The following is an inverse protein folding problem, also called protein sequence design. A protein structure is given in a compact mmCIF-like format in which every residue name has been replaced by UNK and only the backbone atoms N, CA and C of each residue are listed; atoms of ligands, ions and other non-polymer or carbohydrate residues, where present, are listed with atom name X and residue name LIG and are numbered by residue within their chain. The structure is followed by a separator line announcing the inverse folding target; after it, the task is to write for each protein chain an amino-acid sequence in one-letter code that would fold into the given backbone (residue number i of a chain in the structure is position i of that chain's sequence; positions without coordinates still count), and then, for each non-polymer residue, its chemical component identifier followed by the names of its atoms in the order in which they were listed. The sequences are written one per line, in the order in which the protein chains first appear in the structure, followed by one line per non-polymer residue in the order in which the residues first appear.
data_IF_211138741191
#
_entry.id   IF_211138741191
#
_cell.length_a   1.000
_cell.length_b   1.000
_cell.length_c   1.000
_cell.angle_alpha   90.00
_cell.angle_beta   90.00
_cell.angle_gamma   90.00
#
_symmetry.space_group_name_H-M   'P 1'
#
loop_
_entity.id
_entity.type
_entity.pdbx_description
1 polymer ?
#
# COMPACT_ATOMS: atom_id res chain seq x y z
N UNK A 1 -33.08 24.03 -50.81
CA UNK A 1 -33.90 23.72 -49.67
C UNK A 1 -33.61 22.84 -48.30
N UNK A 2 -33.29 23.28 -47.44
CA UNK A 2 -33.13 22.64 -45.67
C UNK A 2 -34.76 21.63 -45.17
N UNK A 3 -34.03 20.48 -45.23
CA UNK A 3 -34.74 20.26 -43.62
C UNK A 3 -33.30 19.80 -42.72
N UNK A 4 -32.79 20.20 -41.92
CA UNK A 4 -32.96 20.62 -40.78
C UNK A 4 -33.67 18.75 -39.86
N UNK A 5 -33.00 18.55 -39.07
CA UNK A 5 -33.57 17.55 -37.71
C UNK A 5 -31.91 16.90 -37.23
N UNK A 6 -31.76 16.48 -36.05
CA UNK A 6 -31.87 17.49 -34.72
C UNK A 6 -30.68 17.36 -33.48
N UNK A 7 -29.92 18.39 -33.39
CA UNK A 7 -28.97 18.49 -32.12
C UNK A 7 -29.55 17.49 -31.09
N UNK A 8 -29.93 16.68 -30.75
CA UNK A 8 -29.87 15.99 -29.34
C UNK A 8 -28.47 15.90 -28.80
N UNK A 9 -28.35 16.92 -27.79
CA UNK A 9 -26.97 16.78 -27.03
C UNK A 9 -27.61 15.27 -26.05
N UNK A 10 -26.68 14.41 -26.24
CA UNK A 10 -26.17 13.50 -25.09
C UNK A 10 -25.49 13.61 -24.12
N UNK A 11 -25.82 14.68 -22.99
CA UNK A 11 -25.11 15.15 -22.02
C UNK A 11 -24.46 13.74 -21.36
N UNK A 12 -23.79 12.72 -21.26
CA UNK A 12 -23.01 12.12 -20.60
C UNK A 12 -23.06 12.41 -19.20
N UNK A 13 -24.02 12.44 -17.96
CA UNK A 13 -23.38 12.57 -16.48
C UNK A 13 -22.62 11.46 -16.13
N UNK A 14 -21.37 11.57 -16.22
CA UNK A 14 -20.11 10.64 -15.44
C UNK A 14 -20.67 10.77 -13.95
N UNK A 15 -21.62 9.75 -13.24
CA UNK A 15 -21.70 10.01 -12.11
C UNK A 15 -20.29 9.47 -11.74
N UNK A 16 -19.14 10.20 -11.33
CA UNK A 16 -18.61 9.82 -10.47
C UNK A 16 -18.73 9.17 -9.24
N UNK A 17 -18.76 7.81 -9.33
CA UNK A 17 -19.05 6.96 -8.12
C UNK A 17 -17.94 7.34 -7.13
N UNK A 18 -17.87 8.53 -6.35
CA UNK A 18 -17.39 8.52 -5.04
C UNK A 18 -17.94 7.08 -4.65
N UNK A 19 -16.20 6.46 -3.88
CA UNK A 19 -16.53 5.12 -2.95
C UNK A 19 -17.53 5.72 -1.87
N UNK A 20 -18.35 4.62 -1.53
CA UNK A 20 -19.25 4.85 -0.28
C UNK A 20 -17.97 5.39 0.68
N UNK A 21 -18.24 6.69 0.81
CA UNK A 21 -17.62 6.93 2.31
C UNK A 21 -18.38 6.52 3.09
N UNK A 22 -17.72 5.51 3.80
CA UNK A 22 -18.21 5.08 5.13
C UNK A 22 -18.01 6.42 5.96
N UNK A 23 -19.43 7.10 6.73
CA UNK A 23 -18.95 8.42 7.44
C UNK A 23 -18.01 8.43 8.94
N UNK A 24 -16.63 8.92 8.30
CA UNK A 24 -15.57 9.06 9.08
C UNK A 24 -16.38 9.36 10.77
N UNK A 25 -16.06 8.90 11.71
CA UNK A 25 -16.92 9.01 13.00
C UNK A 25 -16.00 10.52 13.12
N UNK A 26 -17.50 11.25 13.33
CA UNK A 26 -16.35 12.62 13.87
C UNK A 26 -16.12 12.69 14.89
N UNK A 27 -14.50 13.55 14.64
CA UNK A 27 -13.51 13.86 15.38
C UNK A 27 -14.39 14.62 16.85
N UNK A 28 -14.78 14.06 17.66
CA UNK A 28 -15.26 15.25 19.01
C UNK A 28 -14.01 15.99 18.91
N UNK A 29 -14.75 17.44 18.94
CA UNK A 29 -13.74 18.38 19.27
C UNK A 29 -13.20 18.70 20.81
N UNK A 30 -12.38 17.60 20.93
CA UNK A 30 -11.89 17.12 22.69
C UNK A 30 -11.10 18.69 23.03
N UNK A 31 -11.28 18.89 24.06
CA UNK A 31 -10.48 20.05 24.52
C UNK A 31 -9.08 19.84 24.34
N UNK A 32 -7.80 20.29 24.06
CA UNK A 32 -6.38 19.97 23.53
C UNK A 32 -6.13 20.30 25.27
N UNK A 33 -6.19 19.23 25.93
CA UNK A 33 -5.81 19.37 27.26
C UNK A 33 -4.44 18.52 27.29
N UNK A 34 -3.15 18.62 27.33
CA UNK A 34 -1.85 17.75 27.45
C UNK A 34 -2.12 16.84 28.73
N UNK A 35 -2.79 17.14 29.67
CA UNK A 35 -3.00 16.13 30.06
C UNK A 35 -4.24 15.16 29.68
N UNK A 36 -5.10 15.26 29.19
CA UNK A 36 -6.18 14.19 28.48
C UNK A 36 -5.24 13.88 27.15
N UNK A 37 -4.10 14.24 26.84
CA UNK A 37 -3.08 13.80 25.39
C UNK A 37 -1.79 12.36 26.33
N UNK A 38 -1.91 12.67 27.34
CA UNK A 38 -0.97 12.17 28.11
C UNK A 38 -1.97 10.66 28.41
N UNK A 39 -2.95 10.90 29.12
CA UNK A 39 -3.89 10.25 29.51
C UNK A 39 -4.64 9.35 28.47
N UNK A 40 -4.47 9.27 27.42
CA UNK A 40 -4.92 8.46 26.62
C UNK A 40 -4.14 7.22 25.97
N UNK A 41 -4.93 6.05 26.54
CA UNK A 41 -4.64 4.55 26.93
C UNK A 41 -3.87 4.43 25.40
N UNK A 42 -3.72 5.36 24.06
CA UNK A 42 -3.67 4.66 22.86
C UNK A 42 -2.90 5.45 22.54
N UNK A 43 -2.23 6.38 23.18
CA UNK A 43 -0.88 7.30 23.24
C UNK A 43 -0.07 6.94 24.16
N UNK A 44 -0.11 6.15 25.31
CA UNK A 44 0.26 5.65 26.04
C UNK A 44 1.55 4.28 25.71
N UNK A 45 2.97 3.93 25.28
CA UNK A 45 3.14 2.49 25.00
C UNK A 45 2.85 1.47 26.23
N UNK A 46 1.64 0.54 25.38
CA UNK A 46 1.19 -0.79 26.32
C UNK A 46 2.04 -1.82 25.55
N UNK A 47 1.96 -2.59 27.07
CA UNK A 47 2.67 -4.16 26.41
C UNK A 47 2.21 -4.90 25.60
N UNK A 48 0.65 -4.98 25.19
CA UNK A 48 0.20 -5.70 23.85
C UNK A 48 0.51 -4.54 22.18
N UNK A 49 0.48 -3.33 22.93
CA UNK A 49 1.44 -2.42 21.47
C UNK A 49 2.91 -3.19 21.29
N UNK A 50 3.68 -2.43 22.25
CA UNK A 50 4.99 -3.17 22.28
C UNK A 50 5.28 -4.58 21.32
N UNK A 51 4.23 -5.36 21.69
CA UNK A 51 4.28 -6.89 20.97
C UNK A 51 3.65 -6.89 20.32
N UNK A 52 2.50 -6.18 19.45
CA UNK A 52 2.42 -5.44 18.19
C UNK A 52 3.48 -5.25 17.06
N UNK A 53 3.76 -4.18 17.81
CA UNK A 53 5.19 -3.75 17.17
C UNK A 53 6.70 -4.64 16.77
N UNK A 54 6.80 -5.58 17.51
CA UNK A 54 7.71 -6.58 17.47
C UNK A 54 7.24 -7.51 16.58
N UNK A 55 5.84 -8.08 16.94
CA UNK A 55 5.48 -9.11 15.60
C UNK A 55 5.62 -8.43 13.95
N UNK A 56 4.79 -7.05 14.16
CA UNK A 56 5.18 -6.40 12.62
C UNK A 56 7.21 -6.48 12.22
N UNK A 57 7.67 -6.16 13.30
CA UNK A 57 9.12 -5.82 12.65
C UNK A 57 9.45 -7.78 12.63
N UNK A 58 9.29 -8.20 12.94
CA UNK A 58 9.76 -9.86 12.57
C UNK A 58 9.12 -10.31 11.35
N UNK A 59 7.89 -9.94 11.40
CA UNK A 59 7.04 -10.21 9.90
C UNK A 59 7.77 -9.72 8.97
N UNK A 60 8.35 -8.21 8.96
CA UNK A 60 9.09 -7.91 8.22
C UNK A 60 10.24 -8.22 7.22
N UNK A 61 11.18 -8.73 8.79
CA UNK A 61 12.63 -9.23 8.52
C UNK A 61 12.07 -10.33 7.93
N UNK A 62 11.23 -11.13 7.89
CA UNK A 62 10.89 -12.50 7.15
C UNK A 62 10.46 -12.34 6.18
N UNK A 63 10.12 -11.83 5.70
CA UNK A 63 9.43 -11.17 4.32
C UNK A 63 10.52 -11.10 3.57
N UNK A 64 11.36 -10.04 3.79
CA UNK A 64 12.47 -9.72 3.47
C UNK A 64 13.79 -11.02 2.81
N UNK A 65 13.68 -12.13 4.04
CA UNK A 65 15.00 -12.76 4.37
C UNK A 65 14.10 -14.25 3.21
N UNK A 66 12.93 -14.13 2.89
CA UNK A 66 12.15 -15.17 1.83
C UNK A 66 12.40 -14.25 0.80
N UNK A 67 11.89 -12.85 0.55
CA UNK A 67 12.46 -12.34 -0.79
C UNK A 67 14.20 -12.66 -1.50
N UNK A 68 14.82 -12.56 -0.30
CA UNK A 68 16.35 -12.57 -0.45
C UNK A 68 16.88 -13.95 -0.80
N UNK A 69 16.30 -14.86 -0.49
CA UNK A 69 16.11 -16.45 -0.91
C UNK A 69 15.18 -16.75 -2.53
N UNK A 70 14.50 -15.81 -3.12
CA UNK A 70 13.72 -15.96 -4.29
C UNK A 70 12.66 -16.67 -3.91
N UNK A 71 11.85 -16.20 -3.07
CA UNK A 71 10.20 -16.58 -2.83
C UNK A 71 9.88 -14.93 -3.15
N UNK A 72 9.14 -15.46 -4.32
CA UNK A 72 8.30 -14.48 -4.98
C UNK A 72 6.76 -14.03 -4.62
N UNK A 73 6.46 -12.81 -4.72
CA UNK A 73 5.30 -12.10 -3.62
C UNK A 73 5.29 -12.50 -2.32
N UNK A 74 6.21 -13.10 -1.49
CA UNK A 74 7.03 -13.46 0.01
C UNK A 74 6.31 -12.69 1.01
N UNK A 75 4.94 -13.16 1.69
CA UNK A 75 4.13 -12.22 3.01
C UNK A 75 4.30 -13.43 3.96
N UNK A 76 4.64 -12.67 5.09
CA UNK A 76 5.21 -13.35 6.32
C UNK A 76 3.89 -12.41 7.43
N UNK A 77 3.60 -13.40 8.25
CA UNK A 77 2.86 -13.42 9.58
C UNK A 77 3.26 -13.52 10.72
N UNK A 78 3.21 -13.03 11.49
CA UNK A 78 4.59 -13.47 13.18
C UNK A 78 3.17 -13.22 14.45
N UNK A 79 2.63 -14.30 14.93
CA UNK A 79 1.88 -14.13 16.23
C UNK A 79 2.82 -14.22 17.25
N UNK A 80 3.15 -13.45 18.45
CA UNK A 80 3.69 -13.90 19.67
C UNK A 80 2.88 -13.95 20.80
N UNK A 81 1.47 -13.78 20.96
CA UNK A 81 0.91 -14.39 22.00
C UNK A 81 0.26 -15.41 21.91
N UNK A 82 0.45 -15.93 23.49
CA UNK A 82 0.04 -17.56 23.68
C UNK A 82 0.65 -18.33 23.23
N UNK A 83 0.49 -18.71 22.24
CA UNK A 83 1.21 -19.76 21.78
C UNK A 83 2.30 -19.05 20.18
N UNK A 84 3.35 -18.71 20.25
CA UNK A 84 4.13 -18.33 19.24
C UNK A 84 3.77 -19.16 17.81
N UNK A 85 3.83 -18.41 16.63
CA UNK A 85 3.69 -19.11 15.56
C UNK A 85 4.27 -17.97 14.26
N UNK A 86 4.36 -18.53 13.45
CA UNK A 86 4.76 -17.80 12.17
C UNK A 86 4.51 -18.41 11.01
N UNK A 87 3.57 -17.75 9.93
CA UNK A 87 3.32 -18.16 8.90
C UNK A 87 3.99 -17.42 7.63
N UNK A 88 4.84 -18.21 6.81
CA UNK A 88 5.42 -17.49 5.79
C UNK A 88 4.41 -18.04 3.75
N UNK A 89 3.94 -17.37 3.63
CA UNK A 89 3.15 -17.47 1.81
C UNK A 89 4.38 -16.95 0.91
N UNK A 90 4.43 -17.81 -0.02
CA UNK A 90 4.99 -17.55 -1.26
C UNK A 90 4.82 -17.74 -2.76
N UNK A 91 5.86 -17.86 -3.61
CA UNK A 91 6.34 -18.57 -4.50
C UNK A 91 7.31 -19.43 -4.78
N UNK A 92 7.69 -20.03 -5.08
CA UNK A 92 9.09 -20.75 -4.99
C UNK A 92 9.18 -21.48 -6.45
N UNK A 93 10.42 -22.23 -6.88
CA UNK A 93 10.80 -22.84 -7.82
C UNK A 93 11.42 -24.65 -6.76
N UNK A 94 12.27 -24.10 -5.57
CA UNK A 94 12.48 -25.21 -5.05
C UNK A 94 11.83 -24.92 -3.55
N UNK A 95 11.00 -25.72 -3.34
CA UNK A 95 10.26 -25.49 -2.19
C UNK A 95 10.89 -26.41 -1.19
N UNK A 96 10.96 -27.79 -1.44
CA UNK A 96 12.27 -28.72 -0.17
C UNK A 96 13.60 -27.99 0.31
N UNK A 97 14.56 -26.95 -1.02
CA UNK A 97 15.59 -26.07 -0.61
C UNK A 97 14.91 -24.65 0.75
N UNK A 98 13.72 -24.21 -0.07
CA UNK A 98 13.72 -22.79 0.81
C UNK A 98 13.20 -23.21 2.37
N UNK A 99 12.32 -24.30 1.82
CA UNK A 99 11.51 -24.83 3.48
C UNK A 99 12.66 -24.95 4.76
N UNK A 100 13.79 -25.85 4.13
CA UNK A 100 14.53 -26.14 5.06
C UNK A 100 15.56 -24.48 5.66
N UNK A 101 15.72 -23.50 4.73
CA UNK A 101 16.51 -22.49 5.03
C UNK A 101 15.75 -21.28 5.39
N UNK A 102 14.27 -21.13 5.06
CA UNK A 102 13.73 -20.13 5.36
C UNK A 102 12.95 -20.21 7.27
N UNK A 103 12.97 -22.32 7.56
CA UNK A 103 13.08 -22.73 8.87
C UNK A 103 14.26 -22.33 9.40
N UNK A 104 15.05 -22.66 9.43
CA UNK A 104 16.37 -22.06 9.77
C UNK A 104 16.44 -20.90 10.12
N UNK A 105 15.99 -19.81 9.41
CA UNK A 105 15.91 -18.32 9.26
C UNK A 105 15.41 -18.20 10.44
N UNK A 106 14.29 -18.37 10.56
CA UNK A 106 12.73 -18.42 12.03
C UNK A 106 13.12 -18.62 13.08
N UNK A 107 14.11 -19.99 12.92
CA UNK A 107 14.66 -20.46 13.88
C UNK A 107 15.78 -19.64 14.60
N UNK A 108 16.57 -18.78 13.62
CA UNK A 108 17.30 -17.77 14.07
C UNK A 108 16.55 -16.47 14.50
N UNK A 109 15.87 -16.19 14.26
CA UNK A 109 15.06 -14.57 14.53
C UNK A 109 14.01 -14.94 15.99
N UNK A 110 13.53 -16.29 15.84
CA UNK A 110 12.94 -16.56 16.83
C UNK A 110 13.22 -18.17 17.50
N UNK A 111 14.48 -18.24 18.24
CA UNK A 111 14.72 -19.20 19.24
C UNK A 111 13.66 -19.93 19.87
N UNK A 112 12.78 -19.57 20.67
CA UNK A 112 11.71 -20.28 21.52
C UNK A 112 10.55 -20.64 20.66
N UNK A 113 10.48 -20.36 19.42
CA UNK A 113 9.79 -21.16 18.16
C UNK A 113 9.70 -22.70 18.57
N UNK A 114 8.90 -23.36 18.55
CA UNK A 114 9.31 -24.79 18.38
C UNK A 114 8.81 -25.29 16.19
N UNK A 115 9.53 -26.29 16.58
CA UNK A 115 9.31 -26.37 14.54
C UNK A 115 8.09 -26.59 14.05
N UNK A 116 6.77 -27.29 14.82
CA UNK A 116 6.02 -27.04 13.80
C UNK A 116 4.86 -25.82 13.92
N UNK A 117 5.53 -24.95 15.05
CA UNK A 117 5.18 -23.38 15.06
C UNK A 117 5.71 -22.55 13.55
N UNK A 118 6.30 -23.04 12.74
CA UNK A 118 6.61 -22.07 11.60
C UNK A 118 5.91 -23.20 10.40
N UNK A 119 5.08 -22.45 10.10
CA UNK A 119 4.14 -23.07 8.58
C UNK A 119 4.80 -22.40 7.28
N UNK A 120 5.18 -23.14 6.49
CA UNK A 120 5.00 -22.83 5.16
C UNK A 120 4.71 -23.01 4.33
N UNK A 121 4.13 -22.13 3.52
CA UNK A 121 2.87 -22.58 2.39
C UNK A 121 3.43 -21.57 0.94
N UNK A 122 4.27 -22.79 0.43
CA UNK A 122 5.11 -22.04 -0.83
C UNK A 122 3.69 -22.66 -2.37
N UNK A 123 3.79 -22.49 -3.25
CA UNK A 123 3.08 -22.69 -4.21
C UNK A 123 4.60 -22.53 -5.12
N UNK A 124 4.18 -23.38 -6.18
CA UNK A 124 5.17 -23.49 -7.87
C UNK A 124 5.30 -22.38 -8.36
N UNK A 125 6.70 -21.76 -8.42
CA UNK A 125 6.63 -20.54 -9.17
C UNK A 125 7.00 -21.26 -10.39
N UNK A 126 5.41 -20.77 -11.43
CA UNK A 126 5.29 -21.39 -12.77
C UNK A 126 6.27 -19.78 -13.52
N UNK A 127 7.47 -19.70 -13.52
CA UNK A 127 8.31 -18.67 -14.49
C UNK A 127 7.17 -18.60 -16.07
N UNK A 128 6.39 -17.70 -16.47
CA UNK A 128 5.76 -16.95 -17.09
C UNK A 128 7.04 -15.96 -17.20
N UNK A 129 7.93 -16.06 -17.71
CA UNK A 129 8.99 -14.47 -18.13
C UNK A 129 7.83 -13.27 -17.97
N UNK A 130 7.82 -11.84 -16.91
CA UNK A 130 6.63 -10.90 -17.91
C UNK A 130 7.89 -10.41 -19.31
N UNK A 131 7.04 -11.22 -19.95
CA UNK A 131 7.27 -10.44 -22.05
C UNK A 131 7.70 -8.75 -21.43
N UNK A 132 9.05 -8.68 -22.17
CA UNK A 132 9.43 -6.91 -21.92
C UNK A 132 8.67 -6.46 -22.17
N UNK A 133 7.99 -5.60 -21.15
CA UNK A 133 7.22 -4.55 -21.44
C UNK A 133 8.15 -3.36 -22.16
N UNK A 134 8.04 -3.47 -23.50
CA UNK A 134 9.02 -2.24 -24.14
C UNK A 134 7.64 -1.27 -23.86
N UNK A 135 8.55 -0.23 -24.18
CA UNK A 135 7.69 1.32 -23.81
C UNK A 135 6.27 1.24 -24.70
N UNK A 136 5.32 1.46 -23.84
CA UNK A 136 3.92 1.19 -24.14
C UNK A 136 3.80 2.54 -25.23
N UNK A 137 3.31 2.84 -26.02
CA UNK A 137 3.46 3.95 -27.12
C UNK A 137 2.01 4.95 -26.15
N UNK A 138 2.73 6.36 -25.75
CA UNK A 138 1.70 6.85 -25.45
C UNK A 138 0.22 7.06 -26.22
N UNK A 139 -1.04 6.72 -25.79
CA UNK A 139 -2.54 6.64 -26.33
C UNK A 139 -2.69 8.45 -26.76
N UNK A 140 -3.16 8.09 -27.52
CA UNK A 140 -3.27 9.81 -27.53
C UNK A 140 -4.23 10.63 -26.48
N UNK A 141 -5.39 9.98 -25.86
CA UNK A 141 -6.06 10.50 -24.64
C UNK A 141 -4.79 10.92 -23.50
N UNK A 142 -3.85 9.51 -23.07
CA UNK A 142 -2.81 9.73 -22.19
C UNK A 142 -1.87 11.17 -22.60
N UNK A 143 -2.03 11.67 -23.67
CA UNK A 143 -1.10 12.67 -24.22
C UNK A 143 -1.83 14.03 -24.38
N UNK A 144 -3.29 13.78 -24.49
CA UNK A 144 -4.10 14.95 -24.09
C UNK A 144 -4.21 15.54 -22.78
N UNK A 145 -4.56 14.24 -21.92
CA UNK A 145 -4.76 14.44 -20.38
C UNK A 145 -3.60 14.97 -19.73
N UNK A 146 -2.26 14.44 -20.40
CA UNK A 146 -1.27 15.25 -19.66
C UNK A 146 -1.01 16.73 -20.39
N UNK A 147 -0.90 17.14 -21.36
CA UNK A 147 -0.79 18.40 -22.07
C UNK A 147 -1.81 19.45 -21.50
N UNK A 148 -3.21 19.16 -21.17
CA UNK A 148 -4.24 20.02 -20.16
C UNK A 148 -3.86 19.87 -18.54
N UNK A 149 -2.93 19.07 -18.50
CA UNK A 149 -2.65 18.70 -16.90
C UNK A 149 -0.97 20.25 -16.77
N UNK A 150 -0.24 20.14 -17.91
CA UNK A 150 0.65 21.33 -18.19
C UNK A 150 0.26 22.41 -18.15
N UNK A 151 -1.04 22.18 -19.14
CA UNK A 151 -1.47 24.04 -19.07
C UNK A 151 -2.37 24.55 -17.61
N UNK A 152 -3.03 23.56 -17.53
CA UNK A 152 -3.37 23.89 -15.94
C UNK A 152 -2.44 24.59 -14.87
N UNK A 153 -1.23 23.65 -14.86
CA UNK A 153 -0.23 23.99 -13.63
C UNK A 153 0.11 25.47 -14.50
N UNK A 154 0.35 25.79 -15.48
CA UNK A 154 0.76 27.05 -16.05
C UNK A 154 -0.08 28.10 -15.60
N UNK A 155 -1.23 27.77 -15.93
CA UNK A 155 -2.09 28.67 -15.89
C UNK A 155 -1.96 29.46 -14.49
N UNK A 156 -2.11 27.95 -13.16
CA UNK A 156 -1.96 28.32 -11.72
C UNK A 156 -0.98 28.98 -11.41
N UNK A 157 0.33 28.94 -12.02
CA UNK A 157 1.26 29.67 -11.59
C UNK A 157 1.88 31.00 -11.95
N UNK A 158 0.90 31.35 -13.23
CA UNK A 158 1.04 32.63 -13.60
C UNK A 158 0.00 33.55 -12.65
N UNK A 159 -1.30 33.00 -12.24
CA UNK A 159 -1.58 33.87 -11.24
C UNK A 159 -1.49 33.74 -10.49
N UNK A 160 -0.53 33.14 -9.56
CA UNK A 160 0.30 33.22 -8.69
C UNK A 160 1.42 33.77 -8.42
N UNK A 161 2.39 34.11 -9.47
CA UNK A 161 2.97 35.22 -9.80
C UNK A 161 2.49 36.71 -9.81
N UNK A 162 1.56 37.22 -10.61
CA UNK A 162 0.38 37.91 -10.90
C UNK A 162 0.72 38.57 -9.34
N UNK A 163 -0.08 38.22 -8.21
CA UNK A 163 -0.57 38.16 -6.94
C UNK A 163 0.71 38.80 -6.02
N UNK A 164 1.71 37.60 -6.49
CA UNK A 164 3.28 38.07 -5.64
C UNK A 164 3.94 39.54 -5.86
N UNK A 165 3.57 39.93 -7.26
CA UNK A 165 4.00 40.95 -8.10
C UNK A 165 3.35 41.82 -7.48
N UNK A 166 1.69 41.79 -7.23
CA UNK A 166 0.78 42.93 -6.82
C UNK A 166 0.99 43.03 -5.38
N UNK A 167 1.46 42.43 -4.44
CA UNK A 167 2.18 42.24 -3.52
C UNK A 167 3.09 43.07 -2.91
N UNK A 168 4.04 43.44 -3.89
CA UNK A 168 5.27 44.55 -4.22
C UNK A 168 5.17 45.96 -4.31
N UNK A 169 4.41 45.74 -5.86
CA UNK A 169 4.06 47.57 -5.96
C UNK A 169 3.08 47.99 -4.81
#
# INVERSE_FOLDING_TARGET
MRPRLPLALGLSLVALGCGSEDPRPALEDRPADKRALFADPALVPSRDGERARRELALAAELERAARTLGVADAHADVELGGAPRVLIVGRAQDEDGLRRELGAVAQLLLPELDADAIQLVLAPSMTTDPEPRGPRPWTPLRALLFAAGLAGLGASLGVTAERLRARRA
#
